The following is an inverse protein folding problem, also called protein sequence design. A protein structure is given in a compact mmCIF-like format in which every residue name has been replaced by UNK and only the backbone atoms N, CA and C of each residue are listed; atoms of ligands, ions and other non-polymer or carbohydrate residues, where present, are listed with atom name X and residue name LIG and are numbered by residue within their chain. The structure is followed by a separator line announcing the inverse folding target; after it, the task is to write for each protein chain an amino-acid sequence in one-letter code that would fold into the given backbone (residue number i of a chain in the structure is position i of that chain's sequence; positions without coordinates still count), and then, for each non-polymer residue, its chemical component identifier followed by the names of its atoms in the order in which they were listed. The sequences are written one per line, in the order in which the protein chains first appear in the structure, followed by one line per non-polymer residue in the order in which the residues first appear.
data_IF_671614694554
#
_entry.id   IF_671614694554
#
_cell.length_a   1.000
_cell.length_b   1.000
_cell.length_c   1.000
_cell.angle_alpha   90.00
_cell.angle_beta   90.00
_cell.angle_gamma   90.00
#
_symmetry.space_group_name_H-M   'P 1'
#
loop_
_entity.id
_entity.type
_entity.pdbx_description
1 polymer ?
#
# COMPACT_ATOMS: atom_id res chain seq x y z
N UNK A 1 1.40 11.91 11.75
CA UNK A 1 1.83 10.54 11.75
C UNK A 1 3.18 10.53 10.89
N UNK A 2 4.49 10.40 11.34
CA UNK A 2 5.71 9.85 10.59
C UNK A 2 5.48 8.34 9.33
N UNK A 3 4.68 7.83 9.81
CA UNK A 3 4.15 7.19 9.02
C UNK A 3 3.64 7.68 7.30
N UNK A 4 2.74 8.26 8.03
CA UNK A 4 1.28 9.16 6.80
C UNK A 4 3.14 10.28 6.03
N UNK A 5 3.80 10.77 6.43
CA UNK A 5 4.75 11.59 5.89
C UNK A 5 5.70 10.76 5.15
N UNK A 6 6.32 9.46 5.71
CA UNK A 6 6.94 8.77 4.77
C UNK A 6 6.22 8.15 3.86
N UNK A 7 5.04 7.73 3.80
CA UNK A 7 4.42 7.46 2.58
C UNK A 7 4.24 8.60 1.42
N UNK A 8 4.12 10.02 2.17
CA UNK A 8 4.07 11.00 0.77
C UNK A 8 5.47 11.46 0.22
N UNK A 9 6.14 10.79 1.21
CA UNK A 9 7.47 11.26 0.49
C UNK A 9 8.05 10.40 -0.20
N UNK A 10 7.39 8.82 -0.21
CA UNK A 10 7.49 7.68 -1.38
C UNK A 10 6.30 8.08 -2.81
N UNK A 11 6.08 8.68 -2.16
CA UNK A 11 4.74 9.16 -3.21
C UNK A 11 5.30 10.30 -3.93
N UNK A 12 5.93 11.35 -3.63
CA UNK A 12 6.78 12.53 -4.29
C UNK A 12 7.52 11.73 -4.85
N UNK A 13 8.40 10.76 -4.30
CA UNK A 13 9.82 10.33 -5.28
C UNK A 13 9.55 9.52 -6.25
N UNK A 14 8.27 8.99 -6.32
CA UNK A 14 7.41 8.33 -7.21
C UNK A 14 7.01 9.18 -8.53
N UNK A 15 6.16 10.46 -8.16
CA UNK A 15 5.88 10.91 -9.09
C UNK A 15 7.18 12.04 -9.43
N UNK A 16 8.48 12.20 -9.05
CA UNK A 16 9.44 13.35 -9.81
C UNK A 16 10.19 12.34 -10.87
N UNK A 17 10.08 10.72 -11.23
CA UNK A 17 10.35 9.91 -11.50
C UNK A 17 8.91 9.22 -13.00
N UNK A 18 7.54 10.57 -12.99
CA UNK A 18 6.50 10.20 -13.69
C UNK A 18 6.09 8.79 -13.47
N UNK A 19 6.06 8.29 -12.54
CA UNK A 19 4.95 7.67 -12.13
C UNK A 19 3.60 8.19 -11.58
N UNK A 20 2.62 7.98 -12.01
CA UNK A 20 1.39 8.51 -11.85
C UNK A 20 1.17 7.63 -10.66
N UNK A 21 0.37 8.47 -9.28
CA UNK A 21 0.14 7.74 -8.41
C UNK A 21 -0.94 8.57 -7.95
N UNK A 22 -1.69 7.98 -7.13
CA UNK A 22 -2.83 8.51 -6.41
C UNK A 22 -2.90 7.86 -4.90
N UNK A 23 -2.71 8.87 -4.24
CA UNK A 23 -2.96 8.78 -2.61
C UNK A 23 -4.22 8.86 -2.34
N UNK A 24 -4.66 8.26 -1.51
CA UNK A 24 -6.52 8.94 -0.84
C UNK A 24 -6.26 9.41 0.31
N UNK A 25 -6.41 11.25 0.03
CA UNK A 25 -5.89 11.92 1.15
C UNK A 25 -7.74 11.80 1.68
N UNK A 26 -7.32 11.03 3.43
CA UNK A 26 -8.27 11.06 4.27
C UNK A 26 -9.08 12.39 4.37
N UNK A 27 -9.86 13.13 3.67
CA UNK A 27 -10.57 14.30 4.48
C UNK A 27 -11.91 13.98 5.70
N UNK A 28 -12.00 14.60 6.70
CA UNK A 28 -13.11 14.04 7.65
C UNK A 28 -14.30 15.14 7.04
N UNK A 29 -15.07 13.50 6.83
CA UNK A 29 -16.69 13.47 6.38
C UNK A 29 -16.93 13.65 4.66
N UNK A 30 -15.95 12.97 4.07
CA UNK A 30 -16.30 12.56 2.16
C UNK A 30 -16.77 11.17 2.76
N UNK A 31 -17.43 10.09 1.98
CA UNK A 31 -17.36 8.60 2.09
C UNK A 31 -16.32 8.20 0.90
N UNK A 32 -14.99 7.66 1.79
CA UNK A 32 -14.09 6.97 1.55
C UNK A 32 -14.56 6.07 0.37
N UNK A 33 -15.41 5.88 0.24
CA UNK A 33 -15.95 4.37 -0.63
C UNK A 33 -15.84 4.83 -2.47
N UNK A 34 -16.22 5.74 -2.58
CA UNK A 34 -16.34 5.83 -3.94
C UNK A 34 -15.20 6.56 -4.58
N UNK A 35 -14.25 7.11 -4.12
CA UNK A 35 -13.32 7.75 -4.49
C UNK A 35 -12.14 6.86 -4.24
N UNK A 36 -11.74 5.72 -3.20
CA UNK A 36 -11.37 4.56 -3.68
C UNK A 36 -11.13 3.17 -4.59
N UNK A 37 -12.78 3.01 -4.76
CA UNK A 37 -12.87 2.17 -5.92
C UNK A 37 -12.95 3.14 -6.98
N UNK A 38 -13.17 4.11 -7.54
CA UNK A 38 -12.33 5.16 -8.41
C UNK A 38 -10.99 4.63 -8.47
N UNK A 39 -10.63 5.04 -7.64
CA UNK A 39 -8.65 5.33 -7.83
C UNK A 39 -8.14 3.68 -8.50
N UNK A 40 -9.02 2.64 -7.36
CA UNK A 40 -8.55 1.48 -7.80
C UNK A 40 -9.06 1.23 -9.19
N UNK A 41 -10.23 0.93 -9.77
CA UNK A 41 -10.91 0.79 -11.05
C UNK A 41 -9.87 1.33 -12.32
N UNK A 42 -9.26 2.36 -11.87
CA UNK A 42 -8.08 2.84 -13.23
C UNK A 42 -6.78 2.06 -12.62
N UNK A 43 -6.46 1.55 -11.58
CA UNK A 43 -5.04 1.01 -11.20
C UNK A 43 -4.45 -0.36 -11.44
N UNK A 44 -3.59 -0.60 -11.99
CA UNK A 44 -2.86 -1.61 -12.45
C UNK A 44 -1.99 -2.28 -11.34
N UNK A 45 -1.87 -1.34 -10.18
CA UNK A 45 -1.11 -1.82 -8.89
C UNK A 45 -1.60 -1.31 -7.65
N UNK A 46 -1.04 -1.50 -6.18
CA UNK A 46 -1.49 -1.31 -5.14
C UNK A 46 -0.55 -1.31 -4.42
N UNK A 47 0.40 -0.31 -4.07
CA UNK A 47 1.03 -0.25 -3.11
C UNK A 47 0.74 -0.18 -1.78
N UNK A 48 0.90 -1.33 -0.84
CA UNK A 48 0.59 -1.72 0.63
C UNK A 48 1.50 -1.61 1.62
N UNK A 49 1.34 -0.08 1.84
CA UNK A 49 2.19 -0.10 3.20
C UNK A 49 1.86 -0.68 4.31
N UNK A 50 2.53 -1.84 4.93
CA UNK A 50 2.07 -2.47 5.93
C UNK A 50 2.89 -2.02 7.07
N UNK A 51 1.75 -1.26 8.01
CA UNK A 51 2.27 -1.30 9.20
C UNK A 51 1.87 -2.12 10.27
N UNK A 52 1.77 -2.12 11.23
CA UNK A 52 1.19 -2.88 12.31
C UNK A 52 -0.27 -3.15 12.31
N UNK A 53 -0.70 -2.26 12.28
CA UNK A 53 -2.58 -2.34 12.26
C UNK A 53 -2.79 -2.21 10.34
N UNK A 54 -1.72 -1.97 8.95
CA UNK A 54 -2.37 -2.59 8.07
C UNK A 54 -3.56 -3.63 7.90
N UNK A 55 -4.56 -3.23 7.08
CA UNK A 55 -5.92 -4.46 6.98
C UNK A 55 -6.33 -4.98 8.12
N UNK A 56 -6.50 -3.59 8.91
CA UNK A 56 -7.47 -3.70 10.61
C UNK A 56 -8.52 -3.23 9.86
N UNK A 57 -9.89 -3.55 10.36
CA UNK A 57 -11.30 -3.40 9.86
C UNK A 57 -11.80 -3.15 11.41
N UNK A 58 -11.82 -1.60 11.38
CA UNK A 58 -12.36 -0.69 12.63
C UNK A 58 -13.69 -0.19 12.72
N UNK A 59 -14.97 -0.41 11.55
CA UNK A 59 -15.74 -0.11 11.02
C UNK A 59 -16.09 1.35 10.76
N UNK A 60 -15.31 1.78 10.89
CA UNK A 60 -15.25 3.66 10.78
C UNK A 60 -14.53 4.09 9.43
N UNK A 61 -15.46 3.76 8.63
CA UNK A 61 -15.35 4.29 7.09
C UNK A 61 -14.64 3.54 6.12
N UNK A 62 -13.50 3.79 5.49
CA UNK A 62 -12.86 3.22 4.43
C UNK A 62 -11.62 3.10 4.85
N UNK A 63 -11.29 1.63 5.54
CA UNK A 63 -10.28 1.35 5.92
C UNK A 63 -8.88 -0.09 4.87
N UNK A 64 -8.06 0.25 5.27
CA UNK A 64 -6.79 -0.26 4.57
C UNK A 64 -7.37 -1.76 4.36
N UNK A 65 -8.33 -2.91 4.85
CA UNK A 65 -8.88 -3.64 5.18
C UNK A 65 -9.70 -3.83 3.82
N UNK A 66 -10.50 -2.65 3.20
CA UNK A 66 -11.50 -3.09 2.32
C UNK A 66 -10.44 -2.71 0.89
N UNK A 67 -9.92 -1.88 0.71
CA UNK A 67 -8.85 -1.59 -0.18
C UNK A 67 -7.58 -3.26 -0.28
N UNK A 68 -7.54 -4.05 0.63
CA UNK A 68 -7.10 -5.07 0.77
C UNK A 68 -8.39 -6.19 0.48
N UNK A 69 -9.28 -5.75 0.35
CA UNK A 69 -10.34 -7.37 -0.05
C UNK A 69 -10.35 -6.76 -1.15
N UNK A 70 -10.77 -5.54 -1.97
CA UNK A 70 -10.61 -5.24 -3.22
C UNK A 70 -9.69 -5.66 -4.36
N UNK A 71 -8.10 -5.86 -3.97
CA UNK A 71 -7.28 -5.84 -4.72
C UNK A 71 -7.30 -7.77 -4.56
N UNK A 72 -7.78 -8.32 -2.98
CA UNK A 72 -7.53 -9.64 -3.50
C UNK A 72 -8.90 -9.99 -4.19
N UNK A 73 -9.91 -9.71 -4.27
CA UNK A 73 -11.10 -10.29 -5.32
C UNK A 73 -10.69 -9.51 -6.63
N UNK A 74 -9.81 -8.43 -7.31
CA UNK A 74 -9.40 -8.01 -8.54
C UNK A 74 -8.08 -8.81 -8.62
N UNK A 75 -7.81 -9.97 -9.02
CA UNK A 75 -6.61 -10.40 -9.68
C UNK A 75 -5.91 -9.70 -10.90
N UNK A 76 -6.47 -8.39 -11.18
CA UNK A 76 -6.06 -7.64 -12.90
C UNK A 76 -5.04 -6.88 -11.88
N UNK A 77 -5.25 -6.03 -10.23
CA UNK A 77 -4.47 -4.94 -9.64
C UNK A 77 -3.31 -5.93 -8.50
N UNK A 78 -2.45 -5.69 -9.13
CA UNK A 78 -0.80 -6.03 -8.38
C UNK A 78 -0.88 -5.91 -7.29
N UNK A 79 -0.38 -6.21 -6.03
CA UNK A 79 -0.35 -5.93 -4.81
C UNK A 79 1.43 -5.68 -4.97
N UNK A 80 1.91 -4.53 -4.01
CA UNK A 80 3.15 -4.44 -4.03
C UNK A 80 3.28 -3.97 -2.50
N UNK A 81 3.91 -5.05 -1.59
CA UNK A 81 3.82 -4.95 -0.35
C UNK A 81 4.83 -3.86 -0.08
N UNK A 82 4.91 -2.87 0.25
CA UNK A 82 6.81 -2.70 1.38
C UNK A 82 6.13 -2.37 3.04
N UNK A 83 6.83 -3.34 3.45
CA UNK A 83 7.11 -3.64 4.77
C UNK A 83 7.47 -2.15 5.77
N UNK A 84 6.78 -1.73 6.41
CA UNK A 84 6.89 -0.58 7.54
C UNK A 84 6.87 -0.87 8.90
N UNK A 85 7.04 -2.17 9.23
CA UNK A 85 6.56 -2.41 10.34
C UNK A 85 7.57 -3.80 10.80
N UNK A 86 8.38 -4.12 11.81
CA UNK A 86 9.00 -5.64 12.03
C UNK A 86 8.10 -6.42 11.76
N UNK A 87 7.29 -6.86 12.30
CA UNK A 87 5.75 -8.19 11.98
C UNK A 87 5.38 -7.76 10.59
N UNK A 88 5.89 -9.04 9.78
CA UNK A 88 5.11 -9.11 8.80
C UNK A 88 4.74 -10.72 8.17
N UNK A 89 3.57 -11.51 7.71
CA UNK A 89 2.67 -9.96 6.98
C UNK A 89 2.19 -9.16 7.84
N UNK A 90 1.59 -7.87 7.74
CA UNK A 90 0.97 -7.06 8.83
C UNK A 90 -0.15 -8.43 9.86
N UNK A 91 -0.35 -7.86 10.50
CA UNK A 91 -0.51 -8.66 11.95
C UNK A 91 -2.15 -7.73 12.97
N UNK A 92 -3.18 -7.41 12.20
CA UNK A 92 -3.92 -6.39 12.86
C UNK A 92 -4.30 -7.21 13.95
N UNK A 93 -5.58 -6.37 15.35
CA UNK A 93 -5.44 -6.67 16.44
C UNK A 93 -7.04 -7.58 15.92
N UNK A 94 -7.70 -7.12 15.03
CA UNK A 94 -9.16 -7.88 14.64
C UNK A 94 -8.93 -9.23 13.51
N UNK A 95 -9.92 -10.40 13.66
CA UNK A 95 -9.43 -11.50 13.17
C UNK A 95 -9.84 -11.57 11.50
N UNK A 96 -11.04 -10.43 11.31
CA UNK A 96 -11.18 -10.52 9.94
C UNK A 96 -9.90 -10.26 9.49
N UNK A 97 -9.39 -9.45 9.84
CA UNK A 97 -8.30 -8.59 9.40
C UNK A 97 -6.74 -9.33 8.85
N UNK A 98 -6.70 -9.97 9.92
CA UNK A 98 -5.70 -11.52 9.94
C UNK A 98 -6.01 -12.34 9.11
N UNK A 99 -7.37 -13.13 8.85
CA UNK A 99 -7.24 -13.78 8.03
C UNK A 99 -7.01 -12.99 6.59
N UNK A 100 -7.41 -11.65 6.45
CA UNK A 100 -7.25 -11.57 4.92
C UNK A 100 -6.13 -10.83 5.10
N UNK A 101 -4.75 -10.44 5.54
CA UNK A 101 -3.86 -9.95 5.52
C UNK A 101 -2.79 -11.66 5.08
N UNK A 102 -3.68 -12.70 5.50
CA UNK A 102 -2.59 -14.11 5.57
C UNK A 102 -2.81 -14.88 4.36
N UNK A 103 -4.19 -14.27 3.38
CA UNK A 103 -4.33 -15.02 2.00
C UNK A 103 -3.77 -13.81 1.14
N UNK A 104 -4.06 -12.76 1.40
CA UNK A 104 -3.31 -11.45 0.58
C UNK A 104 -1.68 -11.51 0.57
N UNK A 105 -0.84 -11.80 1.35
CA UNK A 105 0.21 -11.67 1.44
C UNK A 105 0.68 -13.10 1.23
N UNK A 106 0.68 -13.96 0.36
CA UNK A 106 0.79 -15.24 0.95
C UNK A 106 2.20 -15.52 0.35
N UNK A 107 3.41 -16.60 0.45
CA UNK A 107 5.11 -16.38 0.83
C UNK A 107 5.31 -16.29 -0.63
N UNK A 108 4.63 -16.00 -1.79
CA UNK A 108 5.59 -15.43 -3.01
C UNK A 108 5.03 -14.23 -3.09
N UNK A 109 4.55 -13.38 -2.20
CA UNK A 109 5.00 -12.13 -2.38
C UNK A 109 5.88 -11.22 -1.78
N UNK A 110 6.64 -11.00 -2.31
CA UNK A 110 8.33 -10.73 -1.33
C UNK A 110 8.07 -9.37 -0.66
N UNK A 111 7.92 -8.90 0.11
CA UNK A 111 7.87 -7.18 0.35
C UNK A 111 8.73 -6.74 -0.13
N UNK A 112 8.67 -5.65 -0.30
CA UNK A 112 9.91 -4.44 -0.25
C UNK A 112 10.48 -4.05 1.02
N UNK A 113 11.54 -4.01 1.76
CA UNK A 113 11.42 -3.38 2.73
C UNK A 113 11.52 -2.06 3.20
N UNK A 114 11.03 -1.68 3.47
CA UNK A 114 11.07 0.04 3.86
C UNK A 114 11.58 0.51 5.23
N UNK A 115 12.32 -0.81 6.11
CA UNK A 115 12.82 -0.60 7.19
C UNK A 115 14.27 -0.31 6.87
N UNK A 116 15.05 0.15 7.72
CA UNK A 116 16.56 -0.44 7.89
C UNK A 116 16.89 -1.20 9.05
N UNK A 117 18.18 -1.47 8.90
CA UNK A 117 18.91 -2.72 9.46
C UNK A 117 18.58 -2.52 10.93
N UNK A 118 17.77 -3.57 11.53
CA UNK A 118 17.35 -3.17 13.06
C UNK A 118 16.24 -2.54 13.45
N UNK A 119 15.16 -2.63 12.20
CA UNK A 119 13.92 -2.69 11.91
C UNK A 119 13.28 -1.06 12.89
N UNK A 120 13.55 -0.23 13.99
CA UNK A 120 13.63 0.83 13.92
C UNK A 120 13.54 2.68 13.35
N UNK A 121 13.88 2.15 12.07
CA UNK A 121 13.93 3.36 11.37
C UNK A 121 13.18 3.20 10.19
N UNK A 122 13.12 4.51 9.28
CA UNK A 122 12.69 4.03 7.66
C UNK A 122 13.60 4.09 6.96
N UNK A 123 14.15 3.69 5.72
CA UNK A 123 14.76 3.40 4.61
C UNK A 123 14.50 4.87 3.70
N UNK A 124 15.38 5.73 3.13
CA UNK A 124 15.30 6.46 2.15
C UNK A 124 13.91 6.57 1.47
N UNK A 125 13.27 7.30 1.46
CA UNK A 125 12.08 7.21 0.46
C UNK A 125 12.09 7.15 -0.83
N UNK A 126 13.31 7.74 -1.30
CA UNK A 126 14.45 7.92 -2.35
C UNK A 126 14.45 6.21 -2.62
N UNK A 127 14.82 5.43 -2.33
CA UNK A 127 15.73 4.24 -2.07
C UNK A 127 14.13 3.19 -2.56
N UNK A 128 13.38 3.19 -1.54
CA UNK A 128 11.82 2.34 -1.55
C UNK A 128 11.25 2.75 -3.14
N UNK A 129 10.54 4.00 -3.23
CA UNK A 129 10.37 4.18 -4.50
C UNK A 129 10.81 3.65 -6.01
N UNK A 130 12.10 3.67 -5.96
CA UNK A 130 13.37 2.52 -6.86
C UNK A 130 12.99 1.30 -6.87
N UNK A 131 12.59 0.99 -5.96
CA UNK A 131 12.18 -0.92 -5.54
C UNK A 131 10.82 -0.97 -6.11
N UNK A 132 9.82 0.19 -6.04
CA UNK A 132 8.48 0.17 -6.43
C UNK A 132 9.05 0.06 -8.14
N UNK A 133 9.46 1.30 -8.30
CA UNK A 133 9.58 0.62 -9.92
C UNK A 133 10.23 -0.05 -10.62
N UNK A 134 11.19 -0.87 -9.99
CA UNK A 134 11.82 -1.94 -10.46
C UNK A 134 10.56 -3.20 -10.63
N UNK A 135 9.43 -2.86 -9.29
CA UNK A 135 8.53 -4.18 -9.44
C UNK A 135 7.89 -3.82 -10.54
N UNK A 136 7.08 -2.60 -10.33
CA UNK A 136 6.58 -2.32 -11.64
C UNK A 136 7.32 -3.07 -12.99
N UNK A 137 8.16 -2.47 -13.31
CA UNK A 137 8.94 -3.12 -14.46
C UNK A 137 9.13 -4.29 -14.46
N UNK A 138 9.16 -5.42 -13.72
CA UNK A 138 9.18 -7.05 -13.45
C UNK A 138 7.52 -7.11 -13.92
N UNK A 139 6.67 -6.43 -13.27
CA UNK A 139 5.14 -6.79 -13.94
C UNK A 139 4.68 -6.21 -15.00
N UNK A 140 5.36 -5.93 -16.12
CA UNK A 140 5.13 -5.26 -17.28
C UNK A 140 4.28 -4.15 -16.82
N UNK A 141 3.82 -3.21 -15.69
CA UNK A 141 3.08 -2.61 -15.77
C UNK A 141 4.46 -0.75 -16.54
N UNK A 142 3.87 -0.27 -17.33
CA UNK A 142 3.92 0.82 -17.91
C UNK A 142 4.04 1.89 -16.99
N UNK A 143 4.84 3.27 -16.39
CA UNK A 143 4.84 3.98 -15.33
C UNK A 143 3.85 5.00 -15.70
N UNK A 144 3.07 5.59 -16.72
CA UNK A 144 1.71 6.05 -16.93
C UNK A 144 0.71 5.77 -16.31
N UNK A 145 0.47 4.31 -15.38
CA UNK A 145 -0.60 3.70 -14.86
C UNK A 145 -0.59 4.51 -13.01
N UNK A 146 -1.79 4.11 -13.14
CA UNK A 146 -2.16 5.13 -11.46
C UNK A 146 -1.67 3.72 -10.78
N UNK A 147 -0.95 4.37 -9.65
CA UNK A 147 -0.59 3.55 -8.71
C UNK A 147 -1.55 4.32 -6.88
N UNK A 148 -2.54 3.00 -6.71
CA UNK A 148 -3.24 3.55 -5.54
C UNK A 148 -1.85 3.17 -4.46
N UNK A 149 -2.25 4.18 -3.35
CA UNK A 149 -1.44 4.50 -2.30
C UNK A 149 -2.36 4.82 -1.31
N UNK A 150 -2.74 3.72 0.35
CA UNK A 150 -3.55 3.85 1.30
C UNK A 150 -3.04 5.20 2.14
N UNK A 151 -3.57 6.04 2.71
CA UNK A 151 -3.16 6.95 3.64
C UNK A 151 -3.60 7.01 5.24
N UNK A 152 -3.21 5.68 5.60
CA UNK A 152 -3.81 5.37 6.94
C UNK A 152 -2.65 4.20 7.45
#
# INVERSE_FOLDING_TARGET
DEKIEYMKDVERALQNRNVRTYMVKAGCGETYGDKTATGLYDAKAMVAFCTSTYGEKTGRGWETYRELQYVHQHPEVHLIPVRLHPTYPPRPPDKDGRALCDVAFHGSLIPINGLRRGDCEFRPAKEVAEEIIASLKRLGIREDVRLNLPSR
#
